data_IF_408895703025
#
_entry.id   IF_408895703025
#
_cell.length_a   1.000
_cell.length_b   1.000
_cell.length_c   1.000
_cell.angle_alpha   90.00
_cell.angle_beta   90.00
_cell.angle_gamma   90.00
#
_symmetry.space_group_name_H-M   'P 1'
#
loop_
_entity.id
_entity.type
_entity.pdbx_description
1 polymer ?
#
# COMPACT_ATOMS: atom_id res chain seq x y z
N UNK A 1 19.87 10.56 29.60
CA UNK A 1 20.54 11.29 27.69
C UNK A 1 19.95 9.87 27.29
N UNK A 2 18.85 9.42 27.04
CA UNK A 2 18.54 8.66 25.83
C UNK A 2 18.76 9.41 24.17
N UNK A 3 19.73 8.62 23.55
CA UNK A 3 19.63 9.13 22.36
C UNK A 3 18.65 8.88 21.87
N UNK A 4 17.74 9.21 21.46
CA UNK A 4 16.77 8.72 20.13
C UNK A 4 17.42 8.66 18.99
N UNK A 5 17.95 7.43 18.87
CA UNK A 5 17.93 6.83 17.71
C UNK A 5 17.38 7.12 16.46
N UNK A 6 17.45 8.43 15.72
CA UNK A 6 16.47 8.47 14.87
C UNK A 6 15.89 7.34 14.12
N UNK A 7 15.02 7.33 13.72
CA UNK A 7 14.29 5.71 12.59
C UNK A 7 14.64 6.50 11.56
N UNK A 8 15.51 5.90 10.49
CA UNK A 8 15.54 5.96 9.45
C UNK A 8 14.31 6.58 8.33
N UNK A 9 13.94 7.57 7.86
CA UNK A 9 12.85 8.11 7.43
C UNK A 9 12.74 7.41 6.10
N UNK A 10 11.73 6.64 6.00
CA UNK A 10 11.41 5.92 5.10
C UNK A 10 10.51 6.79 4.33
N UNK A 11 9.72 8.24 4.72
CA UNK A 11 9.57 9.35 3.81
C UNK A 11 10.88 10.18 2.98
N UNK A 12 10.62 10.27 1.38
CA UNK A 12 11.48 10.90 0.94
C UNK A 12 11.02 12.65 1.24
N UNK A 13 11.94 13.16 2.03
CA UNK A 13 11.63 14.89 2.33
C UNK A 13 11.86 16.24 1.01
N UNK A 14 10.85 16.51 0.60
CA UNK A 14 10.99 17.32 -0.03
C UNK A 14 10.62 16.95 -2.04
N UNK A 15 10.39 15.48 -2.15
CA UNK A 15 9.65 15.37 -2.99
C UNK A 15 8.22 14.90 -3.32
N UNK A 16 7.26 16.12 -4.50
CA UNK A 16 6.14 15.81 -4.49
C UNK A 16 5.51 15.14 -5.13
N UNK A 17 4.76 14.12 -4.82
CA UNK A 17 3.59 13.42 -5.50
C UNK A 17 3.25 13.58 -7.02
N UNK A 18 4.21 12.91 -7.66
CA UNK A 18 3.82 13.07 -9.67
C UNK A 18 2.60 12.92 -9.96
N UNK A 19 1.70 11.96 -9.09
CA UNK A 19 0.24 10.95 -9.94
C UNK A 19 -0.60 11.80 -9.20
N UNK A 20 -2.04 11.99 -9.90
CA UNK A 20 -3.17 12.02 -9.20
C UNK A 20 -4.03 11.16 -8.97
N UNK A 21 -4.63 10.35 -7.58
CA UNK A 21 -5.13 9.55 -7.35
C UNK A 21 -6.55 9.58 -7.16
N UNK A 22 -7.43 9.04 -8.13
CA UNK A 22 -8.93 9.03 -7.34
C UNK A 22 -9.11 7.82 -6.40
N UNK A 23 -9.72 7.55 -5.57
CA UNK A 23 -10.29 6.88 -4.65
C UNK A 23 -11.64 6.24 -5.10
N UNK A 24 -11.80 5.19 -5.55
CA UNK A 24 -13.44 4.76 -5.11
C UNK A 24 -13.76 3.78 -3.69
N UNK A 25 -14.58 4.56 -3.22
CA UNK A 25 -15.31 3.89 -1.71
C UNK A 25 -15.21 2.59 -1.56
N UNK A 26 -15.71 1.73 -2.44
CA UNK A 26 -15.58 0.45 -2.12
C UNK A 26 -14.18 -0.18 -1.64
N UNK A 27 -13.23 0.48 -2.37
CA UNK A 27 -11.65 -0.01 -2.11
C UNK A 27 -11.44 -0.01 -0.21
N UNK A 28 -11.63 0.92 0.37
CA UNK A 28 -12.02 1.46 1.47
C UNK A 28 -13.08 0.69 2.19
N UNK A 29 -14.02 0.50 1.91
CA UNK A 29 -15.38 -0.73 2.49
C UNK A 29 -13.99 -1.91 2.80
N UNK A 30 -13.59 -2.70 1.41
CA UNK A 30 -13.02 -3.92 1.60
C UNK A 30 -11.64 -4.03 1.99
N UNK A 31 -10.84 -3.05 2.28
CA UNK A 31 -9.60 -2.79 3.39
C UNK A 31 -10.32 -2.99 4.76
N UNK A 32 -10.87 -2.06 5.16
CA UNK A 32 -12.15 -1.59 6.21
C UNK A 32 -12.65 -3.37 6.58
N UNK A 33 -13.38 -3.83 5.85
CA UNK A 33 -13.58 -5.26 6.04
C UNK A 33 -12.87 -6.45 6.50
N UNK A 34 -11.33 -6.41 5.14
CA UNK A 34 -10.66 -7.23 6.04
C UNK A 34 -9.94 -7.07 7.33
N UNK A 35 -9.63 -5.91 7.52
CA UNK A 35 -9.00 -5.71 8.34
C UNK A 35 -10.09 -6.32 9.89
N UNK A 36 -11.09 -5.83 9.96
CA UNK A 36 -12.07 -6.15 10.95
C UNK A 36 -12.35 -7.54 10.68
N UNK A 37 -12.09 -8.38 10.23
CA UNK A 37 -13.11 -10.34 9.64
C UNK A 37 -11.59 -10.32 10.28
N UNK A 38 -10.00 -10.18 10.15
CA UNK A 38 -8.65 -10.40 10.30
C UNK A 38 -8.41 -10.33 12.09
N UNK A 39 -9.12 -9.29 12.58
CA UNK A 39 -8.80 -8.74 14.16
C UNK A 39 -9.61 -9.62 14.39
N UNK A 40 -11.31 -9.98 14.26
CA UNK A 40 -12.20 -10.97 14.97
C UNK A 40 -11.58 -12.47 14.73
N UNK A 41 -10.64 -13.07 13.75
CA UNK A 41 -10.27 -14.19 13.63
C UNK A 41 -9.54 -14.67 14.91
N UNK A 42 -8.40 -13.67 14.84
CA UNK A 42 -7.41 -13.74 15.45
C UNK A 42 -7.30 -12.98 17.37
N UNK A 43 -8.77 -12.04 17.33
CA UNK A 43 -9.05 -11.95 18.27
C UNK A 43 -8.17 -10.57 19.24
N UNK A 44 -7.06 -9.94 18.20
CA UNK A 44 -6.06 -8.95 18.02
C UNK A 44 -6.15 -8.51 16.89
N UNK A 45 -5.68 -7.11 16.97
CA UNK A 45 -5.42 -5.92 15.75
C UNK A 45 -4.20 -6.44 15.08
N UNK A 46 -4.73 -7.24 13.38
CA UNK A 46 -3.41 -7.09 12.69
C UNK A 46 -3.39 -6.51 11.58
N UNK A 47 -1.77 -6.45 11.06
CA UNK A 47 -1.69 -5.40 9.86
C UNK A 47 -2.77 -6.65 8.40
N UNK A 48 -3.06 -6.21 7.85
CA UNK A 48 -3.55 -6.91 6.81
C UNK A 48 -2.73 -6.44 5.62
N UNK A 49 -3.03 -7.61 4.30
CA UNK A 49 -2.12 -7.01 3.11
C UNK A 49 -2.97 -6.89 2.13
N UNK A 50 -2.94 -6.10 1.09
CA UNK A 50 -3.85 -6.31 -0.58
C UNK A 50 -3.31 -5.82 -1.67
N UNK A 51 -3.65 -6.30 -2.71
CA UNK A 51 -3.99 -5.45 -4.08
C UNK A 51 -4.76 -4.58 -4.41
N UNK A 52 -4.47 -3.48 -5.47
CA UNK A 52 -5.03 -2.27 -5.65
C UNK A 52 -5.25 -2.61 -6.99
N UNK A 53 -6.35 -2.24 -7.69
CA UNK A 53 -7.09 -2.76 -9.11
C UNK A 53 -7.32 -1.64 -9.84
N UNK A 54 -7.86 -1.16 -10.89
CA UNK A 54 -7.91 -0.28 -11.19
C UNK A 54 -7.62 0.33 -12.78
N UNK A 55 -8.19 1.64 -13.17
CA UNK A 55 -7.27 1.81 -14.07
C UNK A 55 -6.06 3.67 -14.22
N UNK A 56 -5.16 3.15 -15.30
CA UNK A 56 -4.38 4.47 -15.36
C UNK A 56 -4.29 5.28 -16.73
N UNK A 57 -4.57 6.15 -16.62
CA UNK A 57 -4.75 7.26 -17.81
C UNK A 57 -3.34 8.18 -17.88
N UNK A 58 -2.35 8.13 -18.21
CA UNK A 58 -0.87 9.20 -18.06
C UNK A 58 -1.04 9.05 -16.60
N UNK A 59 -0.90 10.49 -16.24
CA UNK A 59 -0.30 10.55 -14.51
C UNK A 59 -1.90 10.16 -13.75
N UNK A 60 -3.62 10.56 -14.04
CA UNK A 60 -4.08 10.16 -13.62
C UNK A 60 -4.53 8.63 -13.37
N UNK A 61 -4.59 7.86 -12.10
CA UNK A 61 -4.76 6.45 -11.29
C UNK A 61 -6.96 6.63 -10.65
N UNK A 62 -7.07 5.71 -11.45
CA UNK A 62 -8.40 5.44 -10.92
C UNK A 62 -8.27 4.20 -9.97
N UNK A 63 -8.23 4.23 -8.49
CA UNK A 63 -8.01 2.82 -7.72
C UNK A 63 -10.16 2.64 -7.57
N UNK A 64 -10.34 1.35 -8.28
CA UNK A 64 -11.38 0.91 -8.49
C UNK A 64 -11.93 0.08 -7.66
N UNK A 65 -10.69 -1.16 -7.06
CA UNK A 65 -11.51 -2.11 -6.57
C UNK A 65 -9.89 -2.56 -5.99
N UNK A 66 -10.18 -3.68 -5.32
CA UNK A 66 -8.95 -4.22 -4.34
C UNK A 66 -9.65 -5.75 -3.74
N UNK A 67 -8.43 -6.52 -3.80
CA UNK A 67 -8.68 -8.26 -3.22
C UNK A 67 -7.38 -8.27 -2.33
N UNK A 68 -7.60 -9.47 -1.22
CA UNK A 68 -6.69 -9.86 -0.60
C UNK A 68 -5.40 -10.58 -1.10
N UNK A 69 -4.01 -10.56 0.11
CA UNK A 69 -3.03 -10.86 -0.67
C UNK A 69 -3.10 -11.91 0.55
N UNK A 70 -2.26 -13.30 -0.10
CA UNK A 70 -1.79 -13.91 1.25
C UNK A 70 -0.14 -13.52 1.56
N UNK A 71 0.04 -13.38 2.52
CA UNK A 71 1.59 -13.38 2.98
C UNK A 71 1.97 -13.91 4.44
N UNK A 72 3.56 -14.38 4.15
CA UNK A 72 4.01 -15.25 5.47
C UNK A 72 4.79 -14.23 6.10
N UNK A 73 4.68 -14.72 7.16
CA UNK A 73 6.14 -14.02 8.64
C UNK A 73 7.31 -14.73 8.40
N UNK A 74 8.39 -14.85 7.78
CA UNK A 74 9.60 -15.62 7.99
C UNK A 74 10.48 -14.87 8.44
N UNK A 75 11.55 -14.90 9.61
CA UNK A 75 12.94 -14.16 10.40
C UNK A 75 12.15 -12.99 10.55
N UNK A 76 10.73 -12.64 10.63
CA UNK A 76 10.15 -11.00 11.31
C UNK A 76 9.82 -10.19 10.01
N UNK A 77 10.28 -11.11 8.64
CA UNK A 77 9.89 -10.09 7.50
C UNK A 77 8.87 -11.02 7.12
N UNK A 78 7.64 -9.72 6.26
CA UNK A 78 6.97 -9.84 5.89
C UNK A 78 7.06 -10.90 4.34
N UNK A 79 6.35 -11.60 3.62
CA UNK A 79 7.07 -12.05 2.38
C UNK A 79 5.41 -12.27 1.83
N UNK A 80 5.53 -11.86 0.24
CA UNK A 80 4.18 -11.83 -0.50
C UNK A 80 4.28 -13.15 -1.20
N UNK A 81 2.91 -13.74 -0.86
CA UNK A 81 3.00 -15.34 -1.69
C UNK A 81 3.02 -14.87 -3.06
N UNK A 82 3.49 -14.75 -4.05
CA UNK A 82 3.38 -14.24 -5.17
C UNK A 82 2.74 -15.18 -6.27
N UNK A 83 2.89 -16.35 -5.84
CA UNK A 83 2.13 -17.82 -6.74
C UNK A 83 0.56 -17.58 -6.76
N UNK A 84 0.33 -17.39 -5.05
CA UNK A 84 -1.40 -17.03 -4.77
C UNK A 84 -1.65 -15.34 -5.00
N UNK A 85 -0.83 -14.35 -5.57
CA UNK A 85 -1.02 -13.31 -6.51
C UNK A 85 -1.49 -13.75 -8.31
N UNK A 86 -0.20 -14.23 -8.62
CA UNK A 86 -0.61 -14.74 -10.28
C UNK A 86 -1.88 -15.28 -10.34
N UNK A 87 -2.08 -15.96 -9.22
CA UNK A 87 -3.47 -17.23 -9.35
C UNK A 87 -4.71 -15.84 -9.24
N UNK A 88 -4.49 -15.42 -8.16
CA UNK A 88 -5.84 -14.10 -8.23
C UNK A 88 -5.89 -13.60 -9.49
N UNK A 89 -4.75 -12.72 -9.68
CA UNK A 89 -4.75 -11.84 -10.62
C UNK A 89 -5.67 -12.39 -12.08
N UNK A 90 -4.94 -13.90 -12.44
CA UNK A 90 -6.10 -14.28 -13.33
C UNK A 90 -7.49 -14.73 -13.38
N UNK A 91 -7.81 -15.05 -12.20
CA UNK A 91 -9.56 -14.90 -11.43
C UNK A 91 -9.91 -13.54 -11.83
N UNK A 92 -9.43 -12.83 -11.32
CA UNK A 92 -9.98 -10.82 -11.07
C UNK A 92 -9.81 -10.75 -13.12
N UNK A 93 -8.90 -11.31 -13.53
CA UNK A 93 -8.33 -10.72 -15.10
C UNK A 93 -9.84 -10.90 -16.14
N UNK A 94 -10.46 -12.39 -15.78
CA UNK A 94 -11.49 -12.95 -16.02
C UNK A 94 -12.66 -11.96 -16.07
N UNK A 95 -13.12 -11.50 -14.92
CA UNK A 95 -14.10 -10.88 -15.09
C UNK A 95 -13.94 -8.98 -14.80
N UNK A 96 -13.07 -8.62 -14.74
CA UNK A 96 -12.30 -7.34 -15.02
C UNK A 96 -10.83 -6.96 -15.78
N UNK A 97 -11.29 -7.26 -17.52
CA UNK A 97 -10.95 -7.30 -18.42
C UNK A 97 -9.87 -5.86 -18.73
N UNK A 98 -10.63 -4.74 -17.90
CA UNK A 98 -10.00 -3.52 -18.21
C UNK A 98 -9.19 -3.30 -17.28
N UNK A 99 -8.91 -4.14 -16.38
CA UNK A 99 -8.51 -3.45 -14.28
C UNK A 99 -7.25 -3.88 -14.70
N UNK A 100 -6.41 -3.15 -14.04
CA UNK A 100 -5.19 -3.26 -13.99
C UNK A 100 -4.47 -3.24 -12.85
N UNK A 101 -3.42 -3.80 -12.70
CA UNK A 101 -2.90 -3.97 -11.09
C UNK A 101 -1.96 -2.99 -10.67
N UNK A 102 -2.39 -1.75 -9.53
CA UNK A 102 -1.79 -0.70 -9.72
C UNK A 102 -1.27 -0.62 -8.48
N UNK A 103 -0.98 -1.53 -7.63
CA UNK A 103 -0.09 -1.16 -6.42
C UNK A 103 -0.58 -2.17 -5.06
N UNK A 104 0.01 -1.79 -4.14
CA UNK A 104 -1.16 -2.54 -2.84
C UNK A 104 -1.53 -1.91 -1.78
N UNK A 105 -2.39 -2.35 -0.98
CA UNK A 105 -2.56 -1.73 0.70
C UNK A 105 -1.86 -2.42 1.99
N UNK A 106 -1.88 -1.62 3.02
CA UNK A 106 -2.04 -2.24 4.50
C UNK A 106 -2.67 -1.37 5.39
N UNK A 107 -2.55 -2.09 6.92
CA UNK A 107 -3.30 -1.10 7.74
C UNK A 107 -2.08 -0.68 8.80
N UNK A 108 -2.34 0.04 9.39
CA UNK A 108 -1.40 0.88 10.15
C UNK A 108 -0.97 2.30 10.27
N UNK A 109 -0.72 2.57 11.36
CA UNK A 109 0.16 4.19 11.13
C UNK A 109 0.93 4.57 9.84
N UNK A 110 2.04 5.59 9.97
CA UNK A 110 2.39 6.09 9.34
C UNK A 110 3.47 4.98 8.60
N UNK A 111 3.83 5.29 7.52
CA UNK A 111 4.98 4.56 6.50
C UNK A 111 5.95 4.07 7.89
N UNK A 112 6.49 2.16 7.62
CA UNK A 112 7.72 1.98 8.55
C UNK A 112 8.41 1.37 7.59
N UNK A 113 9.95 0.66 8.34
CA UNK A 113 10.51 -0.18 7.48
C UNK A 113 10.12 -1.59 7.17
N UNK A 114 9.13 -2.30 7.68
CA UNK A 114 8.15 -3.35 6.76
C UNK A 114 7.70 -3.18 5.98
N UNK A 115 6.73 -2.03 5.80
CA UNK A 115 5.93 -1.42 4.62
C UNK A 115 7.25 -1.65 3.18
N UNK A 116 8.26 -0.72 3.81
CA UNK A 116 9.52 -0.73 2.53
C UNK A 116 9.96 -1.81 2.29
N UNK A 117 9.95 -2.61 2.65
CA UNK A 117 10.49 -3.98 2.91
C UNK A 117 9.70 -4.72 1.39
N UNK A 118 8.28 -4.91 1.92
CA UNK A 118 6.44 -5.50 0.98
C UNK A 118 7.09 -4.66 -0.01
N UNK A 119 6.42 -3.52 0.04
CA UNK A 119 6.90 -2.54 -1.28
C UNK A 119 8.22 -3.14 -2.06
N UNK A 120 9.15 -3.07 -1.69
CA UNK A 120 10.63 -3.53 -2.46
C UNK A 120 10.15 -5.14 -3.45
N UNK A 121 9.33 -6.04 -2.46
CA UNK A 121 8.58 -7.25 -3.38
C UNK A 121 7.70 -6.79 -4.53
N UNK A 122 6.36 -5.82 -4.35
CA UNK A 122 5.51 -5.11 -5.42
C UNK A 122 6.22 -4.79 -6.29
N UNK A 123 7.25 -3.91 -6.33
CA UNK A 123 8.02 -4.00 -7.21
C UNK A 123 8.60 -4.50 -8.02
N UNK A 124 8.89 -6.05 -7.61
CA UNK A 124 9.33 -6.79 -8.98
C UNK A 124 8.17 -7.47 -9.56
N UNK A 125 6.88 -7.19 -9.48
CA UNK A 125 5.53 -7.04 -9.85
C UNK A 125 5.24 -6.24 -11.29
N UNK A 126 5.55 -4.58 -10.83
CA UNK A 126 5.40 -3.67 -11.37
C UNK A 126 6.13 -2.67 -11.06
N UNK A 127 6.86 -1.91 -12.07
CA UNK A 127 7.67 -0.80 -11.97
C UNK A 127 7.36 0.39 -11.14
N UNK A 128 5.86 0.58 -10.91
CA UNK A 128 5.80 2.05 -10.15
C UNK A 128 4.64 1.62 -9.28
N UNK A 129 4.64 0.87 -8.44
CA UNK A 129 3.29 0.35 -7.54
C UNK A 129 3.05 1.43 -6.26
N UNK A 130 1.39 1.96 -6.25
CA UNK A 130 0.79 2.91 -5.50
C UNK A 130 1.15 2.09 -4.20
N UNK A 131 0.72 2.95 -3.32
CA UNK A 131 1.23 2.12 -1.59
C UNK A 131 -0.04 2.76 -1.03
N UNK A 132 -1.36 2.00 -0.51
CA UNK A 132 -2.34 2.48 0.20
C UNK A 132 -1.62 2.04 1.93
N UNK A 133 -1.97 2.95 2.58
CA UNK A 133 -1.92 2.61 3.83
C UNK A 133 -3.25 3.32 4.50
N UNK A 134 -4.30 2.24 5.05
CA UNK A 134 -5.58 2.42 6.24
C UNK A 134 -5.42 2.59 7.70
N UNK A 135 -5.55 4.03 8.28
CA UNK A 135 -5.56 3.71 9.54
C UNK A 135 -6.27 3.46 9.94
N UNK A 136 -7.20 2.24 10.65
CA UNK A 136 -8.10 1.78 11.18
C UNK A 136 -8.65 2.35 12.50
N UNK A 137 -7.69 2.64 13.51
CA UNK A 137 -7.23 3.28 14.71
C UNK A 137 -7.23 5.04 14.85
N UNK A 138 -7.80 5.22 13.51
CA UNK A 138 -7.41 7.07 13.79
C UNK A 138 -8.56 7.54 14.52
N UNK A 139 -8.21 8.85 15.40
CA UNK A 139 -9.36 9.36 16.31
C UNK A 139 -10.01 10.89 15.43
N UNK A 140 -9.12 10.85 14.55
CA UNK A 140 -9.36 12.37 13.75
C UNK A 140 -10.84 12.07 12.90
N UNK A 141 -11.14 13.39 12.60
CA UNK A 141 -12.20 13.35 11.60
C UNK A 141 -12.07 13.14 10.24
N UNK A 142 -10.80 13.20 9.62
CA UNK A 142 -10.55 13.40 8.68
C UNK A 142 -10.33 11.52 7.97
N UNK A 143 -10.80 11.16 6.82
CA UNK A 143 -10.10 10.05 6.05
C UNK A 143 -9.16 9.03 6.18
N UNK A 144 -8.99 8.54 6.74
CA UNK A 144 -8.02 7.88 6.94
C UNK A 144 -6.73 7.09 6.31
N UNK A 145 -7.38 7.87 5.45
CA UNK A 145 -6.45 7.05 4.18
C UNK A 145 -5.48 7.62 3.79
N UNK A 146 -3.99 7.04 3.49
CA UNK A 146 -3.03 7.62 2.57
C UNK A 146 -2.48 7.11 1.66
N UNK A 147 -1.83 7.32 0.51
CA UNK A 147 -1.41 7.21 -0.88
C UNK A 147 -0.14 7.60 -0.42
N UNK A 148 0.69 6.81 -1.44
CA UNK A 148 2.35 7.22 -1.36
C UNK A 148 2.66 6.73 -3.18
N UNK A 149 3.88 6.93 -3.59
CA UNK A 149 4.44 7.03 -4.45
C UNK A 149 5.98 6.56 -4.32
N UNK A 150 6.64 4.94 -5.13
CA UNK A 150 7.59 4.76 -5.30
C UNK A 150 9.09 5.96 -5.31
N UNK A 151 9.68 6.55 -4.72
CA UNK A 151 11.01 7.02 -4.74
C UNK A 151 12.52 6.65 -4.44
N UNK A 152 13.69 7.03 -5.34
CA UNK A 152 14.41 6.72 -5.06
C UNK A 152 15.46 7.84 -3.94
N UNK A 153 15.54 8.04 -3.05
CA UNK A 153 16.52 8.84 -2.41
C UNK A 153 17.92 8.34 -1.99
N UNK A 154 18.39 9.71 -1.88
CA UNK A 154 19.80 9.38 -1.63
C UNK A 154 20.25 9.76 -0.42
N UNK A 155 20.42 9.34 0.62
CA UNK A 155 20.45 8.76 1.77
C UNK A 155 22.08 8.84 2.37
N UNK A 156 22.79 9.47 2.54
CA UNK A 156 24.17 9.41 3.47
C UNK A 156 25.29 9.00 2.03
N UNK A 157 24.83 9.23 0.67
CA UNK A 157 25.25 8.76 -0.56
C UNK A 157 24.86 7.46 -1.04
N UNK A 158 23.66 6.98 -0.60
CA UNK A 158 23.62 5.48 -0.95
C UNK A 158 21.84 5.66 -1.44
N UNK A 159 21.43 5.30 -2.70
CA UNK A 159 20.45 5.27 -3.07
C UNK A 159 19.27 4.22 -2.39
N UNK A 160 18.66 4.60 -1.93
CA UNK A 160 17.76 3.61 -1.03
C UNK A 160 15.92 3.88 -1.25
N UNK A 161 15.33 2.73 -1.63
CA UNK A 161 13.86 2.85 -1.57
C UNK A 161 13.04 4.02 -0.34
N UNK A 162 12.40 4.98 -0.90
CA UNK A 162 11.76 5.42 -0.02
C UNK A 162 10.27 6.09 -0.74
N UNK A 163 9.22 6.23 0.37
CA UNK A 163 8.06 6.92 -0.50
C UNK A 163 7.81 7.74 -0.62
N UNK A 164 7.22 8.85 -1.12
CA UNK A 164 6.49 10.15 -0.92
C UNK A 164 5.10 10.44 -1.13
N UNK A 165 4.28 11.11 -0.25
CA UNK A 165 2.59 11.29 -0.42
C UNK A 165 2.38 12.01 -2.05
N UNK A 166 1.19 11.11 -2.47
CA UNK A 166 0.46 11.13 -3.38
C UNK A 166 -0.65 12.49 -3.39
N UNK A 167 -1.35 12.84 -4.35
CA UNK A 167 -2.60 13.79 -4.51
C UNK A 167 -3.09 12.88 -4.41
N UNK A 168 -3.91 12.29 -3.41
CA UNK A 168 -5.11 11.62 -3.05
C UNK A 168 -6.72 12.81 -3.22
N UNK A 169 -7.40 12.86 -3.98
CA UNK A 169 -8.69 12.97 -4.31
C UNK A 169 -10.57 11.85 -4.23
N UNK A 170 -10.86 12.09 -4.01
CA UNK A 170 -12.45 11.40 -3.37
C UNK A 170 -12.60 11.15 -5.06
N UNK A 171 -12.92 9.69 -5.69
CA UNK A 171 -13.09 9.41 -6.91
C UNK A 171 -14.83 9.61 -6.47
N UNK A 172 -15.69 10.75 -7.76
CA UNK A 172 -16.95 10.85 -8.42
C UNK A 172 -17.38 9.40 -8.66
#
# INVERSE_FOLDING_TARGET
MEVDAAVPSVMASGVTGSVSVALHPLVILNISDHWIRMRSQEGRPVQVIGALIGKQEGRNIKVMNSFELLSHTVEEKIIIDKEYYYTKEEQFKQVFKELEFLGWYTTGGPPDPSDIHVHKQVCEIIESPLFLKLNPMTKHTDLPVSVFESVIDIINGEATNAVCRAHLHAGH
#
